data_IF_255914372721
#
_entry.id   IF_255914372721
#
_cell.length_a   1.000
_cell.length_b   1.000
_cell.length_c   1.000
_cell.angle_alpha   90.00
_cell.angle_beta   90.00
_cell.angle_gamma   90.00
#
_symmetry.space_group_name_H-M   'P 1'
#
loop_
_entity.id
_entity.type
_entity.pdbx_description
1 polymer ?
#
# COMPACT_ATOMS: atom_id res chain seq x y z
N UNK A 1 4.63 -21.18 -4.07
CA UNK A 1 5.40 -19.54 -4.54
C UNK A 1 6.62 -19.80 -4.81
N UNK A 2 8.14 -19.24 -5.16
CA UNK A 2 9.46 -19.87 -5.39
C UNK A 2 10.26 -18.62 -5.08
N UNK A 3 11.27 -18.07 -4.86
CA UNK A 3 12.26 -17.52 -4.45
C UNK A 3 13.81 -17.99 -4.73
N UNK A 4 14.59 -17.10 -5.62
CA UNK A 4 15.64 -17.34 -5.81
C UNK A 4 16.56 -16.60 -4.65
N UNK A 5 17.26 -17.07 -4.31
CA UNK A 5 18.05 -16.81 -2.90
C UNK A 5 19.71 -17.25 -2.98
N UNK A 6 20.71 -16.21 -2.18
CA UNK A 6 22.14 -16.93 -2.14
C UNK A 6 22.04 -17.55 -0.69
N UNK A 7 23.01 -17.84 -0.32
CA UNK A 7 23.23 -18.28 0.83
C UNK A 7 22.96 -17.98 2.48
N UNK A 8 22.89 -16.69 2.07
CA UNK A 8 22.10 -15.22 3.31
C UNK A 8 20.44 -15.92 2.78
N UNK A 9 20.48 -16.54 3.65
CA UNK A 9 18.33 -16.70 3.35
C UNK A 9 18.13 -15.75 4.82
N UNK A 10 17.10 -14.92 4.04
CA UNK A 10 16.42 -13.92 5.23
C UNK A 10 15.04 -14.47 5.15
N UNK A 11 14.01 -14.42 6.11
CA UNK A 11 12.89 -14.45 6.10
C UNK A 11 12.35 -13.57 4.80
N UNK A 12 11.67 -14.60 4.23
CA UNK A 12 10.56 -13.60 3.11
C UNK A 12 9.75 -12.10 3.13
N UNK A 13 10.44 -11.25 4.06
CA UNK A 13 9.45 -9.78 4.39
C UNK A 13 9.79 -9.03 3.37
N UNK A 14 8.92 -8.52 2.92
CA UNK A 14 9.21 -7.72 1.63
C UNK A 14 9.71 -7.94 0.79
N UNK A 15 9.41 -8.80 0.04
CA UNK A 15 10.15 -9.52 -1.34
C UNK A 15 9.20 -10.08 -2.12
N UNK A 16 10.28 -10.02 -3.29
CA UNK A 16 9.23 -10.55 -4.61
C UNK A 16 9.57 -12.31 -4.44
N UNK A 17 8.20 -12.84 -4.74
CA UNK A 17 8.40 -14.23 -5.17
C UNK A 17 7.41 -14.73 -6.58
N UNK A 18 7.66 -15.86 -7.34
CA UNK A 18 6.94 -16.50 -8.33
C UNK A 18 6.53 -17.51 -8.15
N UNK A 19 5.72 -17.86 -9.21
CA UNK A 19 5.22 -19.13 -10.26
C UNK A 19 6.58 -19.63 -10.03
N UNK A 20 7.03 -20.81 -10.45
CA UNK A 20 7.86 -21.77 -11.06
C UNK A 20 8.64 -21.00 -12.48
N UNK A 21 7.31 -20.78 -13.13
CA UNK A 21 7.73 -20.01 -14.76
C UNK A 21 8.64 -19.18 -14.51
N UNK A 22 8.12 -18.07 -13.58
CA UNK A 22 8.36 -16.61 -13.35
C UNK A 22 9.97 -16.71 -12.23
N UNK A 23 9.95 -17.64 -11.36
CA UNK A 23 11.52 -17.88 -10.86
C UNK A 23 12.31 -18.30 -11.86
N UNK A 24 12.03 -19.00 -12.94
CA UNK A 24 13.11 -19.74 -13.90
C UNK A 24 13.40 -18.23 -14.35
N UNK A 25 12.38 -17.79 -15.33
CA UNK A 25 12.53 -16.07 -16.27
C UNK A 25 13.40 -15.46 -15.79
N UNK A 26 13.40 -14.82 -14.35
CA UNK A 26 14.26 -14.14 -13.32
C UNK A 26 15.62 -15.01 -13.63
N UNK A 27 15.93 -16.42 -13.17
CA UNK A 27 17.17 -16.79 -13.02
C UNK A 27 18.05 -16.83 -14.61
N UNK A 28 17.29 -16.96 -15.50
CA UNK A 28 17.69 -16.82 -16.89
C UNK A 28 18.37 -15.73 -17.29
N UNK A 29 16.73 -14.88 -16.91
CA UNK A 29 17.32 -13.52 -17.42
C UNK A 29 17.83 -11.94 -16.93
N UNK A 30 18.25 -12.69 -15.66
CA UNK A 30 18.90 -11.58 -14.83
C UNK A 30 19.96 -12.06 -14.06
N UNK A 31 20.20 -13.51 -13.57
CA UNK A 31 21.25 -14.26 -12.83
C UNK A 31 21.99 -14.94 -13.84
N UNK A 32 22.09 -16.38 -14.37
CA UNK A 32 23.25 -16.78 -14.69
C UNK A 32 23.81 -15.92 -15.80
N UNK A 33 23.35 -15.73 -16.79
CA UNK A 33 24.13 -14.64 -17.46
C UNK A 33 24.89 -13.93 -17.27
N UNK A 34 24.94 -13.78 -15.66
CA UNK A 34 26.51 -13.35 -15.34
C UNK A 34 27.11 -14.47 -15.20
N UNK A 35 28.40 -14.27 -14.44
CA UNK A 35 29.24 -14.74 -14.34
C UNK A 35 30.65 -14.16 -13.66
N UNK A 36 30.23 -14.22 -11.75
CA UNK A 36 29.92 -15.26 -11.38
C UNK A 36 28.27 -15.08 -11.20
N UNK A 37 26.57 -15.88 -10.65
CA UNK A 37 25.85 -15.43 -10.81
C UNK A 37 25.89 -14.39 -9.61
N UNK A 38 24.57 -13.75 -10.46
CA UNK A 38 24.15 -11.85 -10.48
C UNK A 38 24.06 -12.47 -8.89
N UNK A 39 24.30 -11.55 -7.93
CA UNK A 39 23.81 -11.53 -6.30
C UNK A 39 24.30 -12.48 -5.88
N UNK A 40 25.44 -13.78 -5.95
CA UNK A 40 25.90 -14.84 -5.14
C UNK A 40 24.10 -15.57 -4.77
N UNK A 41 23.53 -15.86 -6.11
CA UNK A 41 22.43 -16.60 -6.07
C UNK A 41 22.82 -18.03 -6.49
N UNK A 42 22.55 -18.89 -5.60
CA UNK A 42 22.69 -20.44 -5.46
C UNK A 42 21.75 -20.88 -5.84
N UNK A 43 20.43 -21.02 -5.13
CA UNK A 43 19.87 -21.68 -4.33
C UNK A 43 18.36 -21.36 -4.96
N UNK A 44 16.70 -22.06 -5.08
CA UNK A 44 15.60 -22.13 -5.54
C UNK A 44 14.72 -22.26 -4.02
N UNK A 45 14.50 -21.59 -3.44
CA UNK A 45 13.16 -21.77 -2.54
C UNK A 45 11.84 -21.61 -2.48
N UNK A 46 10.98 -23.04 -2.24
CA UNK A 46 9.80 -22.95 -2.51
C UNK A 46 9.11 -22.40 -1.14
N UNK A 47 7.83 -21.44 -1.08
CA UNK A 47 7.24 -21.21 0.12
C UNK A 47 5.49 -21.59 -0.36
N UNK A 48 5.30 -22.28 0.60
CA UNK A 48 3.37 -22.73 0.52
C UNK A 48 3.06 -21.52 1.18
N UNK A 49 2.60 -20.84 0.59
CA UNK A 49 1.89 -19.43 0.92
C UNK A 49 0.27 -19.73 1.42
N UNK A 50 -0.54 -18.76 2.13
CA UNK A 50 -1.84 -18.70 2.57
C UNK A 50 -2.30 -17.10 1.87
N UNK A 51 -3.08 -16.63 0.98
CA UNK A 51 -3.33 -15.51 1.14
C UNK A 51 -4.85 -15.18 1.21
N UNK A 52 -5.43 -14.18 1.76
CA UNK A 52 -6.46 -13.39 1.73
C UNK A 52 -6.26 -12.04 0.97
N UNK A 53 -7.36 -11.16 0.10
CA UNK A 53 -7.62 -10.43 -0.21
C UNK A 53 -8.50 -9.59 0.86
N UNK A 54 -7.85 -8.32 0.92
CA UNK A 54 -8.51 -7.40 1.49
C UNK A 54 -10.04 -6.90 1.19
N UNK A 55 -10.99 -6.73 1.65
CA UNK A 55 -12.28 -6.10 1.38
C UNK A 55 -12.19 -5.03 0.54
N UNK A 56 -11.19 -3.95 0.71
CA UNK A 56 -11.71 -2.88 -0.35
C UNK A 56 -11.21 -3.30 -1.60
N UNK A 57 -10.16 -4.69 -2.06
CA UNK A 57 -9.52 -5.04 -2.93
C UNK A 57 -10.75 -6.17 -3.32
N UNK A 58 -11.46 -7.16 -2.46
CA UNK A 58 -12.05 -8.00 -2.87
C UNK A 58 -13.13 -7.34 -3.54
N UNK A 59 -14.11 -6.25 -2.80
CA UNK A 59 -15.10 -5.17 -3.27
C UNK A 59 -14.80 -5.12 -5.00
N UNK A 60 -13.82 -4.96 -5.33
CA UNK A 60 -13.50 -4.44 -6.78
C UNK A 60 -13.51 -5.91 -7.80
N UNK A 61 -13.39 -7.04 -7.06
CA UNK A 61 -13.60 -8.06 -7.90
C UNK A 61 -12.10 -8.82 -8.08
N UNK A 62 -11.20 -8.23 -7.03
CA UNK A 62 -9.43 -8.47 -7.64
C UNK A 62 -8.93 -9.02 -5.60
N UNK A 63 -8.61 -10.44 -5.61
CA UNK A 63 -7.51 -11.33 -4.96
C UNK A 63 -6.14 -10.61 -4.54
N UNK A 64 -5.53 -10.01 -5.72
CA UNK A 64 -4.54 -9.50 -5.83
C UNK A 64 -4.39 -8.13 -6.56
N UNK A 65 -3.77 -7.31 -5.46
CA UNK A 65 -3.24 -6.09 -5.79
C UNK A 65 -1.96 -5.89 -7.09
N UNK A 66 -1.82 -4.82 -7.50
CA UNK A 66 -0.63 -4.20 -8.35
C UNK A 66 0.71 -4.85 -7.62
N UNK A 67 1.45 -5.41 -8.79
CA UNK A 67 2.78 -5.97 -8.15
C UNK A 67 3.92 -5.14 -7.57
N UNK A 68 3.97 -5.04 -6.71
CA UNK A 68 4.93 -3.92 -5.95
C UNK A 68 6.65 -4.69 -5.97
N UNK A 69 7.54 -3.91 -6.31
CA UNK A 69 8.71 -4.81 -6.68
C UNK A 69 9.04 -4.27 -5.29
N UNK A 70 10.01 -5.40 -4.50
CA UNK A 70 10.50 -5.00 -3.68
C UNK A 70 12.69 -5.25 -3.81
N UNK A 71 12.86 -4.32 -3.12
CA UNK A 71 14.67 -4.23 -3.69
C UNK A 71 15.13 -3.65 -2.66
N UNK A 72 15.95 -4.85 -1.92
CA UNK A 72 16.55 -4.83 -0.87
C UNK A 72 15.05 -4.71 0.65
N UNK A 73 14.19 -4.98 0.10
CA UNK A 73 12.84 -4.70 1.45
C UNK A 73 12.67 -3.18 1.44
N UNK A 74 12.62 -2.60 0.32
CA UNK A 74 12.20 -1.57 0.22
C UNK A 74 11.11 -1.62 -1.16
N UNK A 75 9.97 -1.17 -1.25
CA UNK A 75 8.91 -1.32 -2.45
C UNK A 75 9.29 -0.03 -3.34
N UNK A 76 9.68 -0.68 -4.16
CA UNK A 76 9.96 0.40 -5.36
C UNK A 76 9.38 0.53 -6.58
N UNK A 77 8.17 -0.23 -6.35
CA UNK A 77 7.04 0.63 -7.68
C UNK A 77 6.63 -0.91 -8.26
N UNK A 78 5.14 -0.21 -9.59
CA UNK A 78 5.04 1.08 -9.70
C UNK A 78 4.82 1.89 -8.49
N UNK A 79 4.86 3.02 -8.55
CA UNK A 79 4.38 3.80 -7.58
C UNK A 79 3.79 4.92 -8.50
N UNK A 80 2.41 4.90 -8.18
CA UNK A 80 2.16 6.64 -9.19
C UNK A 80 2.39 7.75 -8.59
N UNK A 81 2.90 8.83 -9.34
CA UNK A 81 3.19 9.78 -8.52
C UNK A 81 2.53 11.02 -9.12
N UNK A 82 1.46 11.15 -10.32
CA UNK A 82 1.09 12.24 -11.36
C UNK A 82 0.01 11.14 -12.02
N UNK A 83 -1.35 12.16 -12.16
CA UNK A 83 -2.40 11.56 -12.76
C UNK A 83 -2.93 12.77 -14.42
N UNK A 84 -2.58 12.33 -15.42
CA UNK A 84 -2.54 13.84 -17.06
C UNK A 84 -4.17 13.00 -17.57
N UNK A 85 -4.98 13.32 -17.00
CA UNK A 85 -5.96 13.41 -17.46
C UNK A 85 -6.50 11.61 -17.01
N UNK A 86 -6.82 10.65 -17.83
CA UNK A 86 -7.23 9.43 -18.00
C UNK A 86 -5.43 8.62 -17.83
N UNK A 87 -4.32 9.20 -17.56
CA UNK A 87 -3.38 8.25 -17.96
C UNK A 87 -2.77 8.46 -16.55
N UNK A 88 -1.91 7.20 -16.06
CA UNK A 88 -1.36 7.24 -14.92
C UNK A 88 0.19 7.58 -14.98
N UNK A 89 0.75 8.52 -14.45
CA UNK A 89 2.27 8.59 -14.64
C UNK A 89 3.01 7.81 -13.60
N UNK A 90 3.42 6.90 -13.44
CA UNK A 90 4.13 6.36 -12.47
C UNK A 90 5.65 7.12 -12.05
N UNK A 91 6.17 6.72 -11.19
CA UNK A 91 7.17 7.27 -10.77
C UNK A 91 8.53 6.80 -10.92
N UNK A 92 9.44 7.39 -11.18
CA UNK A 92 10.59 6.95 -12.48
C UNK A 92 11.57 5.30 -11.99
N UNK A 93 12.02 4.99 -12.48
CA UNK A 93 12.38 3.23 -12.69
C UNK A 93 13.38 3.38 -11.37
N UNK A 94 13.44 2.26 -10.61
CA UNK A 94 13.60 1.95 -9.28
C UNK A 94 15.36 1.98 -9.14
N UNK A 95 16.42 2.41 -10.11
CA UNK A 95 17.41 3.12 -9.55
C UNK A 95 17.83 4.00 -8.88
N UNK A 96 17.25 4.75 -8.98
CA UNK A 96 17.84 6.29 -8.16
C UNK A 96 16.48 6.41 -7.52
N UNK A 97 15.53 6.48 -6.93
CA UNK A 97 14.48 6.79 -5.92
C UNK A 97 15.02 6.02 -4.47
N UNK A 98 16.01 6.94 -4.06
CA UNK A 98 16.15 7.24 -2.67
C UNK A 98 14.69 7.30 -1.77
N UNK A 99 14.31 6.67 -1.35
CA UNK A 99 12.79 7.01 -0.24
C UNK A 99 13.29 8.23 0.76
N UNK A 100 14.28 8.27 1.06
CA UNK A 100 14.81 8.95 2.49
C UNK A 100 14.86 10.53 2.32
N UNK A 101 15.39 10.59 1.34
CA UNK A 101 15.36 12.56 1.12
C UNK A 101 14.69 12.72 -0.36
N UNK A 102 13.53 14.03 -0.18
CA UNK A 102 13.92 15.05 -0.33
C UNK A 102 13.70 15.48 -2.51
N UNK A 103 13.42 13.98 -2.83
CA UNK A 103 13.86 13.89 -4.26
C UNK A 103 12.22 14.13 -4.92
N UNK A 104 11.44 14.24 -4.08
CA UNK A 104 9.70 14.14 -5.09
C UNK A 104 9.64 15.75 -4.65
N UNK A 105 10.45 16.74 -5.27
CA UNK A 105 9.63 18.02 -5.81
C UNK A 105 8.04 17.41 -6.42
N UNK A 106 7.46 17.64 -5.94
CA UNK A 106 5.80 17.22 -6.42
C UNK A 106 5.74 16.04 -6.78
N UNK A 107 6.03 14.98 -5.77
CA UNK A 107 5.36 13.63 -5.76
C UNK A 107 4.45 13.49 -3.93
N UNK A 108 3.09 13.14 -4.55
CA UNK A 108 2.79 12.17 -3.01
C UNK A 108 3.01 10.84 -2.75
N UNK A 109 4.27 11.55 -2.63
CA UNK A 109 5.08 10.02 -1.90
C UNK A 109 4.96 9.39 -0.30
N UNK A 110 3.57 9.88 -0.11
CA UNK A 110 3.18 9.46 1.63
C UNK A 110 1.89 8.83 1.53
N UNK A 111 1.73 8.12 -0.19
CA UNK A 111 0.70 6.99 0.05
C UNK A 111 0.95 6.23 -0.92
N UNK A 112 0.67 4.69 -0.41
CA UNK A 112 1.05 4.03 -1.04
C UNK A 112 0.04 3.15 -1.51
N UNK A 113 -0.19 2.54 -2.47
CA UNK A 113 -1.52 1.97 -2.75
C UNK A 113 -2.00 0.88 -1.47
N UNK A 114 -1.26 0.48 -0.73
CA UNK A 114 -1.43 0.17 0.64
C UNK A 114 -2.10 0.49 1.48
N UNK A 115 -2.22 2.30 0.95
CA UNK A 115 -3.26 2.81 2.08
C UNK A 115 -4.58 2.81 2.07
N UNK A 116 -5.20 2.64 0.26
CA UNK A 116 -6.36 2.48 -0.01
C UNK A 116 -6.79 1.11 -0.21
N UNK A 117 -5.78 -0.17 0.22
CA UNK A 117 -6.58 -1.39 -0.21
C UNK A 117 -5.68 -2.33 0.83
N UNK A 118 -4.84 -1.52 1.82
CA UNK A 118 -4.19 -2.71 3.14
C UNK A 118 -3.09 -2.94 2.26
N UNK A 119 -2.07 -3.97 2.56
CA UNK A 119 -0.86 -4.41 2.92
C UNK A 119 -1.35 -5.87 1.70
N UNK A 120 -2.06 -5.62 0.85
CA UNK A 120 -2.66 -6.93 -0.21
C UNK A 120 -1.39 -8.00 -0.49
N UNK A 121 -0.92 -8.42 -1.40
CA UNK A 121 -0.39 -9.37 -1.50
C UNK A 121 -0.59 -9.02 -3.22
N UNK A 122 0.50 -8.53 -4.01
CA UNK A 122 0.61 -7.90 -5.67
C UNK A 122 0.77 -9.10 -6.39
N UNK A 123 0.39 -8.83 -7.72
CA UNK A 123 0.60 -9.80 -8.91
C UNK A 123 0.65 -9.36 -10.04
N UNK A 124 1.86 -9.86 -10.85
CA UNK A 124 1.29 -9.83 -12.43
C UNK A 124 1.92 -11.35 -13.15
N UNK A 125 0.97 -11.03 -14.30
CA UNK A 125 1.53 -11.94 -15.04
C UNK A 125 2.36 -11.67 -16.13
N UNK A 126 3.87 -12.02 -16.32
CA UNK A 126 4.96 -11.99 -16.98
C UNK A 126 4.66 -11.33 -18.12
N UNK A 127 5.15 -10.26 -19.00
CA UNK A 127 4.77 -9.91 -20.46
C UNK A 127 3.39 -8.59 -20.47
N UNK A 128 2.78 -8.31 -18.81
CA UNK A 128 2.33 -7.61 -19.21
C UNK A 128 2.70 -6.72 -17.87
N UNK A 129 1.49 -5.55 -17.34
CA UNK A 129 1.64 -4.73 -16.86
C UNK A 129 1.50 -5.20 -15.21
N UNK A 130 2.70 -5.02 -14.56
CA UNK A 130 3.72 -3.74 -14.19
C UNK A 130 4.82 -3.81 -14.87
N UNK A 131 5.62 -4.69 -15.03
CA UNK A 131 7.02 -5.16 -15.70
C UNK A 131 7.27 -6.87 -15.23
N UNK A 132 8.02 -7.51 -15.76
CA UNK A 132 8.34 -7.01 -17.64
C UNK A 132 7.20 -6.43 -18.53
N UNK A 133 7.20 -6.10 -19.92
CA UNK A 133 6.13 -5.56 -20.53
C UNK A 133 6.63 -6.70 -22.12
N UNK A 134 7.69 -7.27 -21.90
CA UNK A 134 8.46 -7.65 -23.20
C UNK A 134 7.94 -9.43 -23.24
N UNK A 135 7.70 -9.75 -24.16
CA UNK A 135 7.26 -11.23 -24.60
C UNK A 135 7.78 -12.57 -23.50
N UNK A 136 7.17 -12.81 -22.84
CA UNK A 136 7.87 -13.67 -21.60
C UNK A 136 7.21 -15.33 -22.51
N UNK A 137 8.52 -16.19 -22.17
CA UNK A 137 8.27 -17.46 -23.08
C UNK A 137 8.24 -18.98 -22.03
N UNK A 138 8.62 -18.37 -20.61
CA UNK A 138 8.27 -19.59 -19.83
C UNK A 138 6.42 -19.86 -19.69
N UNK A 139 6.24 -20.93 -19.47
CA UNK A 139 4.15 -21.24 -19.22
C UNK A 139 4.32 -20.68 -17.90
N UNK A 140 2.85 -19.78 -17.96
CA UNK A 140 2.19 -19.48 -16.75
C UNK A 140 3.61 -18.93 -16.10
N UNK A 141 3.80 -17.95 -16.51
CA UNK A 141 5.10 -16.96 -15.51
C UNK A 141 4.16 -16.09 -14.88
N UNK A 142 3.72 -15.88 -13.73
CA UNK A 142 3.67 -14.82 -12.65
C UNK A 142 4.62 -14.53 -11.84
N UNK A 143 4.22 -13.24 -10.95
CA UNK A 143 5.36 -12.79 -10.37
C UNK A 143 4.48 -12.14 -9.32
N UNK A 144 4.97 -12.15 -7.63
CA UNK A 144 4.03 -11.75 -6.74
C UNK A 144 4.69 -11.08 -5.81
N UNK A 145 3.95 -10.41 -4.89
CA UNK A 145 4.84 -9.18 -3.78
C UNK A 145 4.19 -9.67 -2.53
N UNK A 146 5.21 -9.58 -1.29
CA UNK A 146 4.95 -10.21 -0.58
C UNK A 146 5.07 -8.69 0.71
N UNK A 147 4.52 -8.37 1.08
CA UNK A 147 4.85 -6.95 1.85
C UNK A 147 4.96 -7.62 3.42
N UNK A 148 5.99 -7.28 3.36
CA UNK A 148 6.28 -7.42 5.26
C UNK A 148 6.43 -6.08 6.12
N UNK A 149 6.78 -5.97 7.23
CA UNK A 149 7.17 -4.54 8.09
C UNK A 149 7.98 -3.80 7.40
N UNK A 150 7.44 -2.73 7.21
CA UNK A 150 8.65 -1.07 6.80
C UNK A 150 9.19 -1.66 4.94
N UNK A 151 7.97 -1.43 4.50
CA UNK A 151 8.00 -1.79 3.30
C UNK A 151 8.40 -0.36 2.53
N UNK A 152 8.64 0.54 3.37
CA UNK A 152 9.27 1.76 2.33
C UNK A 152 10.59 2.20 2.50
N UNK A 153 11.47 1.00 3.63
CA UNK A 153 12.69 1.30 3.64
C UNK A 153 13.83 -0.35 2.96
N UNK A 154 14.95 0.28 3.12
CA UNK A 154 15.54 -1.18 2.89
C UNK A 154 15.50 -1.68 4.27
N UNK A 155 16.36 -2.78 3.98
CA UNK A 155 16.84 -3.78 5.09
C UNK A 155 17.95 -3.11 6.16
N UNK A 156 18.91 -2.46 5.46
CA UNK A 156 19.35 -1.91 6.21
C UNK A 156 19.33 -0.35 6.89
N UNK A 157 18.20 -0.03 7.04
CA UNK A 157 17.52 1.64 6.80
C UNK A 157 16.28 1.18 7.93
N UNK A 158 15.91 -0.09 8.22
CA UNK A 158 14.07 -0.22 8.63
C UNK A 158 14.69 -0.43 10.38
N UNK A 159 13.50 0.53 11.02
CA UNK A 159 13.93 0.69 12.35
C UNK A 159 12.39 0.16 12.79
N UNK A 160 12.32 0.33 14.35
CA UNK A 160 11.10 0.01 15.24
C UNK A 160 9.89 1.17 15.13
N UNK A 161 10.77 2.11 15.20
CA UNK A 161 9.73 3.00 14.45
C UNK A 161 8.89 3.11 13.23
N UNK A 162 9.32 2.40 11.82
CA UNK A 162 9.32 1.87 10.72
C UNK A 162 8.30 1.05 10.88
N UNK A 163 8.97 -0.02 11.61
CA UNK A 163 7.85 -1.15 11.66
C UNK A 163 6.12 -1.17 12.32
N UNK A 164 6.27 0.02 13.67
CA UNK A 164 5.16 -0.28 14.00
C UNK A 164 4.13 0.34 13.00
N UNK A 165 4.93 1.41 12.59
CA UNK A 165 3.97 2.25 11.69
C UNK A 165 3.42 1.38 10.50
N UNK A 166 4.20 0.70 9.99
CA UNK A 166 4.03 0.28 8.94
C UNK A 166 4.33 -1.53 8.61
N UNK A 167 3.35 -2.38 9.63
CA UNK A 167 3.50 -3.22 10.02
C UNK A 167 3.52 -4.24 9.19
N UNK A 168 3.37 -4.25 7.66
CA UNK A 168 3.00 -5.11 6.38
C UNK A 168 1.84 -5.70 6.53
N UNK A 169 1.75 -7.12 5.75
CA UNK A 169 0.91 -7.61 5.64
C UNK A 169 0.94 -9.28 6.26
N UNK A 170 2.11 -9.60 6.94
CA UNK A 170 2.37 -11.06 7.15
C UNK A 170 1.27 -10.92 8.37
N UNK A 171 1.10 -12.33 8.83
CA UNK A 171 0.12 -12.75 10.09
C UNK A 171 0.81 -13.98 10.32
N UNK A 172 0.21 -13.68 11.95
CA UNK A 172 1.14 -15.19 12.55
C UNK A 172 0.24 -16.50 12.24
N UNK A 173 -0.94 -16.39 11.66
CA UNK A 173 -2.13 -17.38 11.35
C UNK A 173 -2.40 -17.51 10.38
N UNK A 174 -3.51 -18.14 9.70
CA UNK A 174 -4.41 -17.78 8.56
C UNK A 174 -4.73 -16.69 8.42
N UNK A 175 -4.45 -16.49 7.05
CA UNK A 175 -4.75 -15.02 6.29
C UNK A 175 -6.09 -14.56 6.81
N UNK A 176 -6.70 -13.19 7.60
CA UNK A 176 -7.88 -12.65 8.06
C UNK A 176 -8.70 -11.49 6.83
N UNK A 177 -7.55 -11.53 6.11
CA UNK A 177 -7.89 -10.40 5.11
C UNK A 177 -7.56 -8.68 5.55
N UNK A 178 -7.61 -9.00 6.75
CA UNK A 178 -7.62 -7.51 7.50
C UNK A 178 -6.00 -6.77 6.84
N UNK A 179 -6.33 -5.79 7.08
CA UNK A 179 -5.65 -4.15 6.01
C UNK A 179 -3.88 -4.74 6.36
N UNK A 180 -3.81 -5.31 7.83
CA UNK A 180 -2.12 -5.97 7.94
C UNK A 180 -2.01 -7.15 8.59
N UNK A 181 -2.77 -7.89 7.86
CA UNK A 181 -3.20 -9.48 7.82
C UNK A 181 -3.81 -10.13 6.42
N UNK A 182 -3.25 -10.06 5.34
CA UNK A 182 -3.28 -10.83 4.18
C UNK A 182 -2.71 -12.34 3.38
N UNK A 183 -1.00 -12.48 4.29
CA UNK A 183 -0.52 -13.65 3.71
C UNK A 183 0.12 -14.00 4.82
N UNK A 184 0.68 -15.51 4.65
CA UNK A 184 1.31 -16.01 6.08
C UNK A 184 1.90 -17.20 4.66
N UNK A 185 3.18 -17.84 5.51
CA UNK A 185 3.78 -18.71 4.74
C UNK A 185 4.33 -19.83 5.74
N UNK A 186 4.50 -21.18 4.93
CA UNK A 186 5.17 -22.12 5.18
C UNK A 186 6.97 -22.14 4.62
N UNK A 187 8.06 -22.92 5.07
CA UNK A 187 8.90 -23.37 4.20
C UNK A 187 8.59 -24.78 3.53
N UNK A 188 8.54 -24.79 1.99
CA UNK A 188 8.51 -25.87 1.51
C UNK A 188 9.32 -25.90 1.23
N UNK A 189 10.84 -26.15 1.06
CA UNK A 189 11.73 -26.48 1.18
C UNK A 189 12.68 -25.82 0.30
N UNK A 190 14.27 -26.33 -0.59
CA UNK A 190 15.10 -25.81 -0.73
C UNK A 190 15.79 -26.36 -2.43
N UNK A 191 16.20 -26.22 -3.43
CA UNK A 191 17.20 -26.90 -3.89
C UNK A 191 18.08 -26.04 -4.64
N UNK A 192 19.40 -26.51 -4.22
CA UNK A 192 20.68 -25.83 -4.96
C UNK A 192 20.52 -25.55 -6.62
N UNK A 193 21.12 -24.51 -7.18
CA UNK A 193 21.33 -24.49 -9.01
C UNK A 193 22.42 -25.44 -9.26
N UNK A 194 23.30 -25.64 -8.65
CA UNK A 194 24.85 -26.28 -9.01
C UNK A 194 23.91 -27.73 -9.35
N UNK A 195 23.38 -28.43 -7.88
CA UNK A 195 22.63 -30.17 -8.00
C UNK A 195 21.49 -29.78 -9.32
N UNK A 196 21.10 -28.87 -9.59
CA UNK A 196 19.89 -28.58 -10.66
C UNK A 196 20.52 -28.87 -11.87
N UNK A 197 21.94 -27.98 -11.85
CA UNK A 197 22.15 -28.18 -13.76
C UNK A 197 23.15 -28.94 -13.78
N UNK A 198 23.43 -29.28 -12.50
CA UNK A 198 24.92 -30.53 -13.08
C UNK A 198 26.13 -29.92 -12.71
N UNK A 199 26.28 -28.86 -12.20
CA UNK A 199 27.81 -27.74 -12.16
C UNK A 199 28.18 -28.80 -10.96
N UNK A 200 29.57 -29.38 -10.63
CA UNK A 200 29.72 -29.65 -9.36
C UNK A 200 30.84 -28.80 -8.33
N UNK A 201 31.09 -27.88 -9.45
CA UNK A 201 32.51 -27.06 -8.55
C UNK A 201 31.91 -25.33 -9.32
N UNK A 202 31.46 -24.85 -9.00
CA UNK A 202 31.07 -23.69 -9.32
C UNK A 202 32.19 -22.65 -9.76
N UNK A 203 32.89 -22.58 -8.33
CA UNK A 203 33.92 -21.81 -9.02
C UNK A 203 34.92 -22.00 -9.81
N UNK A 204 35.34 -23.46 -10.04
CA UNK A 204 36.15 -24.25 -11.02
C UNK A 204 35.55 -24.01 -12.34
N UNK A 205 33.66 -24.11 -12.66
CA UNK A 205 33.29 -23.99 -13.90
C UNK A 205 33.39 -22.49 -14.45
N UNK A 206 33.36 -21.49 -13.82
CA UNK A 206 33.49 -19.76 -13.80
C UNK A 206 34.87 -19.66 -14.16
N UNK A 207 36.27 -20.23 -13.51
CA UNK A 207 37.43 -20.17 -13.82
C UNK A 207 37.50 -20.33 -15.05
N UNK A 208 37.08 -21.84 -15.58
CA UNK A 208 37.44 -22.11 -16.90
C UNK A 208 36.97 -21.47 -18.13
N UNK A 209 36.63 -20.43 -18.07
CA UNK A 209 35.71 -19.46 -18.95
C UNK A 209 34.51 -20.31 -19.37
N UNK A 210 33.92 -21.05 -19.43
CA UNK A 210 32.76 -21.54 -19.73
C UNK A 210 31.36 -20.57 -18.64
N UNK A 211 30.47 -20.52 -19.30
CA UNK A 211 29.00 -19.31 -19.33
C UNK A 211 27.97 -20.46 -18.82
N UNK A 212 27.28 -19.95 -18.04
CA UNK A 212 25.99 -20.79 -17.98
C UNK A 212 25.06 -20.15 -19.03
N UNK A 213 25.09 -18.91 -19.48
CA UNK A 213 24.04 -18.26 -20.44
C UNK A 213 25.13 -17.53 -20.70
N UNK A 214 24.44 -17.33 -22.52
CA UNK A 214 24.97 -15.84 -22.91
C UNK A 214 24.04 -15.35 -23.98
N UNK A 215 23.01 -14.22 -23.43
CA UNK A 215 22.20 -13.87 -23.98
C UNK A 215 22.40 -13.58 -25.59
N UNK A 216 22.77 -13.25 -25.91
CA UNK A 216 23.35 -12.70 -27.46
C UNK A 216 23.38 -13.58 -28.22
N UNK A 217 23.93 -14.68 -27.84
CA UNK A 217 23.84 -16.10 -28.30
C UNK A 217 22.82 -17.22 -28.21
N UNK A 218 21.57 -16.98 -27.22
CA UNK A 218 20.58 -17.39 -26.67
C UNK A 218 21.30 -19.22 -26.25
N UNK A 219 22.29 -19.10 -25.68
CA UNK A 219 23.39 -20.28 -25.30
C UNK A 219 24.22 -20.07 -24.37
N UNK A 220 24.44 -21.56 -23.73
CA UNK A 220 25.73 -21.18 -22.85
C UNK A 220 27.22 -21.55 -23.92
N UNK A 221 28.08 -21.33 -22.83
CA UNK A 221 29.48 -21.51 -23.66
C UNK A 221 30.02 -22.53 -22.34
N UNK A 222 29.82 -23.56 -23.04
CA UNK A 222 30.37 -24.74 -23.22
C UNK A 222 29.83 -25.74 -22.22
N UNK A 223 28.57 -25.12 -21.95
CA UNK A 223 27.30 -25.27 -21.13
C UNK A 223 26.01 -24.94 -22.22
N UNK A 224 24.73 -26.19 -21.71
CA UNK A 224 23.70 -26.44 -22.71
C UNK A 224 22.20 -26.32 -22.02
N UNK A 225 22.41 -26.28 -20.77
CA UNK A 225 21.11 -26.84 -19.43
C UNK A 225 20.41 -25.27 -19.90
N UNK A 226 20.63 -24.02 -20.00
CA UNK A 226 19.98 -22.47 -20.41
C UNK A 226 19.60 -22.04 -22.01
N UNK A 227 20.15 -23.12 -22.67
CA UNK A 227 19.75 -22.59 -24.09
C UNK A 227 18.36 -22.54 -24.76
N UNK A 228 18.21 -22.10 -25.73
CA UNK A 228 16.72 -21.41 -26.48
C UNK A 228 15.40 -20.90 -25.45
N UNK A 229 16.15 -19.98 -24.67
CA UNK A 229 15.34 -18.94 -23.98
C UNK A 229 13.95 -18.72 -24.39
N UNK A 230 14.09 -18.58 -26.20
CA UNK A 230 12.37 -17.96 -26.25
C UNK A 230 12.04 -19.42 -26.77
N UNK A 231 12.27 -20.38 -26.74
CA UNK A 231 11.71 -21.97 -26.79
C UNK A 231 10.87 -21.87 -26.09
N UNK A 232 8.94 -22.38 -25.76
CA UNK A 232 8.27 -22.94 -25.18
C UNK A 232 8.71 -24.29 -24.10
N UNK A 233 8.87 -24.73 -25.07
CA UNK A 233 9.21 -26.13 -25.09
C UNK A 233 10.52 -26.59 -23.85
N UNK A 234 11.51 -25.84 -24.76
CA UNK A 234 12.75 -25.71 -23.64
C UNK A 234 12.88 -25.57 -22.09
N UNK A 235 11.43 -24.13 -22.21
CA UNK A 235 11.47 -24.16 -21.18
C UNK A 235 10.35 -24.83 -19.94
N UNK A 236 9.71 -25.50 -20.93
CA UNK A 236 8.61 -26.55 -20.12
C UNK A 236 9.26 -27.39 -19.18
N UNK A 237 10.42 -27.95 -19.97
CA UNK A 237 11.56 -28.74 -19.93
C UNK A 237 12.53 -28.77 -18.54
N UNK A 238 12.65 -27.43 -18.48
CA UNK A 238 13.09 -26.62 -17.29
C UNK A 238 12.59 -26.77 -15.47
N UNK A 239 11.04 -26.39 -16.33
CA UNK A 239 10.16 -26.57 -15.30
C UNK A 239 10.03 -27.56 -14.74
N UNK A 240 10.03 -28.73 -15.51
CA UNK A 240 9.65 -30.31 -15.09
C UNK A 240 10.74 -30.84 -14.51
N UNK A 241 11.55 -30.20 -14.42
CA UNK A 241 13.41 -30.51 -14.23
C UNK A 241 13.54 -30.01 -12.75
N UNK A 242 13.22 -28.91 -12.19
CA UNK A 242 13.10 -28.58 -10.89
C UNK A 242 11.50 -29.27 -9.79
N UNK A 243 10.46 -29.40 -10.76
CA UNK A 243 9.82 -29.74 -10.19
C UNK A 243 9.76 -31.69 -9.64
N UNK A 244 10.42 -32.30 -10.56
CA UNK A 244 11.37 -33.66 -10.72
C UNK A 244 12.41 -33.52 -9.22
N UNK A 245 13.01 -32.76 -9.24
CA UNK A 245 13.90 -32.37 -7.85
C UNK A 245 13.78 -31.90 -6.60
N UNK A 246 12.60 -31.36 -6.61
CA UNK A 246 11.38 -30.84 -5.68
C UNK A 246 10.74 -32.14 -4.80
N UNK A 247 10.47 -32.60 -5.75
CA UNK A 247 9.58 -34.13 -5.71
C UNK A 247 10.60 -35.25 -4.85
N UNK A 248 12.24 -35.38 -5.74
CA UNK A 248 12.72 -36.34 -5.39
C UNK A 248 13.19 -36.00 -4.12
N UNK A 249 13.37 -34.63 -3.06
CA UNK A 249 14.22 -34.21 -2.15
C UNK A 249 13.42 -34.26 -1.11
N UNK A 250 12.06 -33.81 -1.65
CA UNK A 250 11.00 -33.61 -0.19
C UNK A 250 9.81 -34.87 -0.90
N UNK A 251 9.70 -35.39 -0.71
CA UNK A 251 8.60 -36.68 -1.51
C UNK A 251 7.77 -36.56 -0.46
N UNK A 252 7.66 -36.44 0.86
CA UNK A 252 6.27 -35.76 1.34
C UNK A 252 5.66 -34.58 2.16
N UNK A 253 6.49 -33.30 1.15
CA UNK A 253 5.87 -32.12 0.86
C UNK A 253 4.87 -32.19 -0.43
N UNK A 254 3.83 -30.95 -0.41
CA UNK A 254 2.90 -30.93 -1.29
C UNK A 254 3.28 -30.57 -2.58
N UNK A 255 3.11 -31.29 -3.77
CA UNK A 255 3.58 -31.13 -5.48
C UNK A 255 3.26 -30.07 -5.47
N UNK A 256 4.07 -29.32 -6.78
CA UNK A 256 3.42 -27.75 -7.06
C UNK A 256 2.09 -28.19 -8.13
N UNK A 257 2.06 -29.03 -9.32
CA UNK A 257 0.96 -29.84 -9.63
C UNK A 257 -0.44 -30.18 -8.80
N UNK A 258 0.26 -30.30 -7.26
CA UNK A 258 -1.24 -30.78 -6.46
C UNK A 258 -1.65 -29.48 -5.48
N UNK A 259 -1.04 -28.18 -5.88
CA UNK A 259 -1.07 -27.38 -5.18
C UNK A 259 -0.44 -25.84 -6.16
N UNK A 260 -0.74 -25.87 -7.45
CA UNK A 260 -0.55 -24.90 -8.56
C UNK A 260 -0.49 -22.95 -7.48
N UNK A 261 0.22 -22.54 -8.17
CA UNK A 261 0.64 -21.20 -8.06
C UNK A 261 -0.94 -20.79 -8.29
N UNK A 262 -1.48 -19.70 -7.26
CA UNK A 262 -2.97 -18.84 -7.46
C UNK A 262 -2.72 -18.15 -8.60
N UNK A 263 -3.86 -18.11 -9.45
CA UNK A 263 -3.88 -17.07 -10.48
C UNK A 263 -3.65 -15.44 -10.39
N UNK A 264 -2.99 -14.77 -11.01
CA UNK A 264 -2.97 -13.68 -11.19
C UNK A 264 -4.28 -12.76 -11.31
N UNK A 265 -5.20 -12.39 -10.76
CA UNK A 265 -6.61 -12.00 -11.46
C UNK A 265 -6.42 -10.49 -11.13
N UNK A 266 -5.60 -9.75 -10.81
CA UNK A 266 -4.96 -8.39 -10.77
C UNK A 266 -5.50 -7.07 -12.39
N UNK A 267 -6.29 -6.14 -12.19
CA UNK A 267 -6.88 -5.80 -13.40
C UNK A 267 -6.48 -4.61 -13.22
N UNK A 268 -5.85 -4.17 -13.92
CA UNK A 268 -5.64 -2.82 -14.07
C UNK A 268 -6.29 -1.42 -13.73
N UNK A 269 -7.66 -1.95 -14.62
CA UNK A 269 -8.25 -0.76 -15.27
C UNK A 269 -9.30 -0.62 -13.57
N UNK A 270 -9.67 -1.85 -12.78
CA UNK A 270 -10.62 -1.79 -11.63
C UNK A 270 -9.45 -1.21 -10.97
N UNK A 271 -8.43 -1.57 -10.88
CA UNK A 271 -7.39 -1.02 -9.82
C UNK A 271 -6.99 0.57 -9.62
N UNK A 272 -6.67 1.10 -10.79
CA UNK A 272 -7.02 2.15 -11.11
C UNK A 272 -8.09 3.26 -11.12
N UNK A 273 -9.16 2.58 -11.05
CA UNK A 273 -10.17 3.21 -12.37
C UNK A 273 -10.84 4.49 -10.89
N UNK A 274 -10.42 4.49 -10.08
CA UNK A 274 -11.14 5.95 -8.97
C UNK A 274 -10.10 7.07 -9.40
N UNK A 275 -10.60 7.82 -9.70
CA UNK A 275 -10.25 9.36 -9.96
C UNK A 275 -9.62 9.33 -7.91
N UNK A 276 -10.09 9.55 -7.33
CA UNK A 276 -9.71 9.83 -6.05
C UNK A 276 -8.84 9.09 -5.47
N UNK A 277 -7.53 8.54 -6.24
CA UNK A 277 -6.36 7.83 -5.72
C UNK A 277 -5.50 9.04 -5.52
N UNK A 278 -5.40 9.59 -6.24
CA UNK A 278 -4.47 10.84 -6.19
C UNK A 278 -4.75 12.42 -5.85
N UNK A 279 -6.47 13.21 -5.71
CA UNK A 279 -6.49 13.58 -5.06
C UNK A 279 -7.87 13.52 -4.59
N UNK A 280 -8.01 13.17 -3.44
CA UNK A 280 -9.57 13.82 -2.63
C UNK A 280 -9.27 15.47 -3.05
N UNK A 281 -9.67 16.35 -3.86
CA UNK A 281 -9.99 17.54 -3.71
C UNK A 281 -10.08 17.70 -2.02
N UNK A 282 -9.51 18.90 -1.52
CA UNK A 282 -9.48 19.24 -0.10
C UNK A 282 -11.56 19.39 -0.11
N UNK A 283 -11.86 19.54 1.29
CA UNK A 283 -12.90 19.61 1.16
C UNK A 283 -13.52 19.86 2.92
N UNK A 284 -13.56 21.66 3.17
CA UNK A 284 -14.03 21.67 4.32
C UNK A 284 -15.35 21.18 4.82
N UNK A 285 -15.08 20.28 5.49
CA UNK A 285 -16.85 19.63 5.62
C UNK A 285 -17.83 21.10 6.41
N UNK A 286 -18.98 21.03 5.92
CA UNK A 286 -20.18 21.52 5.77
C UNK A 286 -21.22 20.83 6.62
N UNK A 287 -21.94 21.64 7.26
CA UNK A 287 -23.37 21.15 7.77
C UNK A 287 -24.50 20.92 6.77
N UNK A 288 -24.74 19.40 7.21
CA UNK A 288 -25.58 18.21 6.43
C UNK A 288 -24.86 17.37 5.97
N UNK A 289 -23.17 17.28 6.05
CA UNK A 289 -22.37 16.37 5.35
C UNK A 289 -22.30 15.22 6.39
N UNK A 290 -21.89 13.96 5.87
CA UNK A 290 -21.27 12.72 6.69
C UNK A 290 -20.32 12.84 7.47
N UNK A 291 -19.20 13.72 6.89
CA UNK A 291 -17.79 14.15 7.11
C UNK A 291 -18.19 15.36 8.32
N UNK A 292 -19.16 16.20 8.17
CA UNK A 292 -19.22 17.19 9.24
C UNK A 292 -19.87 16.60 10.67
N UNK A 293 -20.94 15.60 10.00
CA UNK A 293 -21.24 14.81 11.43
C UNK A 293 -20.66 14.23 12.27
N UNK A 294 -19.59 13.14 11.65
CA UNK A 294 -18.22 12.94 11.86
C UNK A 294 -17.28 13.54 13.04
N UNK A 295 -17.20 14.59 12.31
CA UNK A 295 -16.10 15.94 12.55
C UNK A 295 -16.96 16.61 14.50
N UNK A 296 -18.13 16.91 14.16
CA UNK A 296 -18.72 17.40 15.32
C UNK A 296 -19.43 16.38 16.60
N UNK A 297 -19.19 15.10 16.21
CA UNK A 297 -19.24 14.00 16.73
C UNK A 297 -17.92 13.82 17.95
N UNK A 298 -17.20 13.47 17.00
CA UNK A 298 -15.58 13.02 17.34
C UNK A 298 -15.68 14.46 18.36
N UNK A 299 -15.32 15.69 17.92
CA UNK A 299 -15.27 16.92 18.90
C UNK A 299 -16.24 16.90 20.01
N UNK A 300 -17.15 16.75 20.08
CA UNK A 300 -18.55 17.14 21.47
C UNK A 300 -18.56 15.57 21.81
N UNK A 301 -18.42 14.77 21.64
CA UNK A 301 -18.55 13.59 22.24
C UNK A 301 -17.75 12.62 22.38
N UNK A 302 -17.22 12.35 21.03
CA UNK A 302 -15.87 11.21 20.96
C UNK A 302 -14.50 11.36 21.77
N UNK A 303 -14.11 12.53 21.76
CA UNK A 303 -12.88 12.87 22.40
C UNK A 303 -12.85 12.72 24.08
N UNK A 304 -14.24 13.05 24.38
CA UNK A 304 -14.84 13.05 26.16
C UNK A 304 -14.94 11.71 26.36
N UNK A 305 -15.32 10.80 25.94
CA UNK A 305 -16.09 9.05 26.25
C UNK A 305 -14.74 8.54 25.92
N UNK A 306 -14.30 8.46 24.58
CA UNK A 306 -12.92 7.89 24.36
C UNK A 306 -11.27 8.53 23.78
N UNK A 307 -10.80 9.40 25.04
CA UNK A 307 -9.66 10.14 24.74
C UNK A 307 -8.49 9.43 24.04
N UNK A 308 -8.25 8.31 24.38
CA UNK A 308 -7.24 7.70 23.56
C UNK A 308 -7.44 7.07 21.99
N UNK A 309 -8.73 7.44 21.61
CA UNK A 309 -9.21 7.21 20.35
C UNK A 309 -8.80 8.20 19.35
N UNK A 310 -8.75 9.64 19.96
CA UNK A 310 -7.94 10.54 19.51
C UNK A 310 -6.42 11.46 20.01
N UNK A 311 -5.75 10.63 20.22
CA UNK A 311 -4.52 11.12 20.81
C UNK A 311 -3.86 12.22 19.96
N UNK A 312 -3.56 13.43 20.98
CA UNK A 312 -3.03 14.77 20.60
C UNK A 312 -4.50 15.56 20.28
N UNK A 313 -5.62 15.40 20.28
CA UNK A 313 -6.84 16.30 20.25
C UNK A 313 -7.14 16.31 21.65
N UNK A 314 -7.81 17.49 22.34
CA UNK A 314 -8.29 17.96 23.43
C UNK A 314 -9.86 18.24 23.11
N UNK A 315 -10.62 18.57 23.86
CA UNK A 315 -12.02 18.83 23.31
C UNK A 315 -12.24 20.50 22.96
N UNK A 316 -11.40 21.15 23.06
CA UNK A 316 -11.30 22.84 22.89
C UNK A 316 -10.36 22.86 21.55
N UNK A 317 -9.96 22.04 20.91
CA UNK A 317 -9.41 22.23 19.19
C UNK A 317 -10.68 22.24 18.34
N UNK A 318 -10.09 23.15 17.55
CA UNK A 318 -10.91 23.29 16.37
C UNK A 318 -11.64 22.00 15.15
N UNK A 319 -12.50 22.60 14.38
CA UNK A 319 -13.21 21.51 13.64
C UNK A 319 -12.00 20.31 12.74
N UNK A 320 -11.76 22.13 12.33
CA UNK A 320 -10.58 21.63 10.68
C UNK A 320 -9.33 20.32 11.60
N UNK A 321 -8.72 20.48 13.04
CA UNK A 321 -8.31 19.39 13.08
C UNK A 321 -8.46 18.17 13.71
N UNK A 322 -10.07 18.28 13.73
CA UNK A 322 -10.74 16.89 13.72
C UNK A 322 -10.84 16.17 12.73
N UNK A 323 -11.44 17.66 11.51
CA UNK A 323 -11.38 17.06 10.73
C UNK A 323 -10.28 16.23 9.80
N UNK A 324 -8.73 17.33 9.90
CA UNK A 324 -7.56 16.37 9.65
C UNK A 324 -7.35 15.13 10.35
N UNK A 325 -7.39 14.95 11.41
CA UNK A 325 -7.48 13.99 12.49
C UNK A 325 -8.09 12.76 11.95
N UNK A 326 -9.54 12.95 11.74
CA UNK A 326 -10.35 11.65 10.81
C UNK A 326 -10.07 11.50 9.44
N UNK A 327 -9.47 12.72 9.01
CA UNK A 327 -8.72 12.03 7.56
C UNK A 327 -7.49 10.72 7.70
N UNK A 328 -6.49 11.55 8.92
CA UNK A 328 -5.56 11.06 8.67
C UNK A 328 -5.89 9.60 9.55
N UNK A 329 -6.81 8.60 10.23
CA UNK A 329 -7.02 7.60 10.92
C UNK A 329 -8.03 6.78 10.29
N UNK A 330 -8.04 7.46 8.67
CA UNK A 330 -9.10 6.94 7.92
C UNK A 330 -10.96 6.23 8.28
N UNK A 331 -11.03 5.03 7.93
CA UNK A 331 -12.15 5.20 7.69
C UNK A 331 -12.62 4.42 8.99
N UNK A 332 -11.69 4.15 10.24
CA UNK A 332 -11.64 3.23 11.47
C UNK A 332 -12.90 4.36 12.66
N UNK A 333 -12.34 5.47 12.38
CA UNK A 333 -13.22 6.79 12.91
C UNK A 333 -14.11 7.47 11.64
N UNK A 334 -14.80 7.26 10.76
CA UNK A 334 -15.61 7.77 10.35
C UNK A 334 -14.79 8.63 8.80
N UNK A 335 -13.67 8.71 8.57
CA UNK A 335 -13.11 8.90 7.26
C UNK A 335 -13.75 10.23 6.37
N UNK A 336 -12.79 10.90 6.67
CA UNK A 336 -13.17 12.13 5.89
C UNK A 336 -12.12 13.02 4.54
N UNK A 337 -12.39 13.58 3.74
CA UNK A 337 -11.39 14.62 2.76
C UNK A 337 -10.82 15.46 3.78
N UNK A 338 -9.18 15.74 3.39
CA UNK A 338 -8.40 16.61 3.87
C UNK A 338 -9.43 17.67 3.94
N UNK A 339 -9.24 18.89 5.15
CA UNK A 339 -9.55 20.22 4.95
C UNK A 339 -9.02 21.00 4.06
N UNK A 340 -9.40 22.16 3.17
CA UNK A 340 -9.09 22.82 2.30
C UNK A 340 -7.86 23.67 3.18
N UNK A 341 -6.52 24.19 2.43
CA UNK A 341 -5.88 24.77 3.38
C UNK A 341 -5.93 26.41 3.12
N UNK A 342 -6.93 27.00 2.15
CA UNK A 342 -8.06 28.18 2.16
C UNK A 342 -7.42 28.50 3.79
N UNK A 343 -7.23 29.91 3.82
CA UNK A 343 -7.26 30.64 5.22
C UNK A 343 -8.43 31.51 5.34
N UNK A 344 -9.19 31.24 4.87
CA UNK A 344 -11.10 31.65 5.11
C UNK A 344 -11.85 30.80 6.11
N UNK A 345 -11.01 30.21 6.85
CA UNK A 345 -11.70 30.41 8.33
C UNK A 345 -10.99 31.21 9.23
N UNK A 346 -10.74 32.22 8.86
CA UNK A 346 -10.35 33.77 10.14
C UNK A 346 -12.05 33.32 10.64
N UNK A 347 -12.12 32.89 11.81
CA UNK A 347 -13.12 32.86 12.66
C UNK A 347 -13.46 35.05 12.34
N UNK A 348 -15.04 34.91 12.76
CA UNK A 348 -15.49 36.32 12.55
C UNK A 348 -16.39 36.60 13.55
N UNK A 349 -16.89 37.11 14.57
CA UNK A 349 -17.80 37.77 15.52
C UNK A 349 -18.35 38.42 14.81
N UNK A 350 -19.76 38.61 14.50
CA UNK A 350 -20.42 39.32 13.56
C UNK A 350 -20.67 40.82 14.34
N UNK A 351 -20.62 41.59 13.95
CA UNK A 351 -20.89 42.73 14.16
C UNK A 351 -21.79 43.43 13.88
N UNK A 352 -22.65 44.48 14.54
CA UNK A 352 -24.11 45.12 14.19
C UNK A 352 -23.79 45.97 12.47
N UNK A 353 -24.93 45.07 11.62
CA UNK A 353 -24.95 45.44 10.05
C UNK A 353 -25.28 44.14 9.28
N UNK A 354 -24.75 43.30 10.46
CA UNK A 354 -24.09 41.86 9.25
C UNK A 354 -25.48 40.77 9.41
N UNK A 355 -25.63 40.26 8.24
CA UNK A 355 -27.40 39.19 8.86
C UNK A 355 -26.87 38.23 9.85
N UNK A 356 -25.66 37.70 9.75
CA UNK A 356 -25.74 36.59 11.28
C UNK A 356 -25.66 37.73 12.55
N UNK A 357 -25.26 38.89 12.22
CA UNK A 357 -25.44 39.40 13.57
C UNK A 357 -27.13 39.63 14.37
N UNK A 358 -27.92 39.47 13.04
CA UNK A 358 -29.60 39.80 13.32
C UNK A 358 -29.93 38.60 13.57
N UNK A 359 -29.65 37.14 13.03
CA UNK A 359 -30.03 36.04 13.24
C UNK A 359 -29.46 35.43 14.82
N UNK A 360 -28.09 35.78 15.05
CA UNK A 360 -27.70 35.68 16.66
C UNK A 360 -28.49 36.77 17.46
N UNK A 361 -28.68 38.23 16.92
CA UNK A 361 -29.55 39.09 18.48
C UNK A 361 -30.79 38.18 18.23
N UNK A 362 -31.95 37.93 17.25
CA UNK A 362 -33.39 37.12 17.71
C UNK A 362 -33.06 35.93 18.30
N UNK A 363 -31.98 35.20 17.67
CA UNK A 363 -31.90 34.09 18.83
C UNK A 363 -31.64 34.28 20.48
N UNK A 364 -30.78 34.97 20.62
CA UNK A 364 -30.84 36.12 21.96
C UNK A 364 -31.98 36.06 22.44
N UNK A 365 -32.65 37.01 21.61
CA UNK A 365 -33.60 37.99 22.56
C UNK A 365 -35.12 36.88 22.31
N UNK A 366 -35.65 36.81 21.08
CA UNK A 366 -36.68 36.23 20.64
C UNK A 366 -36.75 34.71 20.99
N UNK A 367 -35.93 34.00 19.90
CA UNK A 367 -35.81 32.54 19.32
C UNK A 367 -35.38 32.06 21.25
N UNK A 368 -34.62 32.18 21.53
CA UNK A 368 -34.62 31.16 22.86
C UNK A 368 -35.42 31.10 23.82
N UNK A 369 -36.07 32.57 24.56
CA UNK A 369 -37.29 32.59 25.10
C UNK A 369 -38.52 32.26 25.00
N UNK A 370 -38.94 32.18 23.39
CA UNK A 370 -39.77 31.26 23.17
C UNK A 370 -39.76 29.89 22.70
N UNK A 371 -38.34 29.15 22.69
CA UNK A 371 -38.22 27.76 21.79
C UNK A 371 -36.64 27.34 22.81
N UNK A 372 -36.84 27.51 24.00
CA UNK A 372 -35.78 26.88 24.65
C UNK A 372 -35.39 25.43 24.14
N UNK A 373 -36.03 24.78 24.46
CA UNK A 373 -35.81 23.40 23.28
C UNK A 373 -34.86 23.24 22.21
N UNK A 374 -34.98 24.44 21.55
CA UNK A 374 -34.48 24.18 20.00
C UNK A 374 -32.50 24.67 20.13
N UNK A 375 -32.20 24.89 21.36
CA UNK A 375 -31.01 25.48 21.54
C UNK A 375 -30.02 24.87 22.79
N UNK A 376 -30.10 23.53 22.71
CA UNK A 376 -29.78 22.74 24.09
C UNK A 376 -28.01 23.22 24.09
N UNK A 377 -28.07 22.84 25.62
CA UNK A 377 -26.38 23.95 25.96
C UNK A 377 -26.64 25.51 26.37
N UNK A 378 -27.72 26.13 25.20
CA UNK A 378 -27.65 27.41 25.50
C UNK A 378 -28.90 27.82 26.88
N UNK A 379 -28.40 29.04 27.75
CA UNK A 379 -29.73 29.53 28.62
C UNK A 379 -29.98 30.89 27.83
N UNK A 380 -31.05 31.79 28.37
CA UNK A 380 -31.60 32.89 28.33
C UNK A 380 -29.82 33.88 28.75
N UNK A 381 -29.52 34.76 27.97
CA UNK A 381 -28.28 35.36 28.62
C UNK A 381 -27.07 35.06 28.32
N UNK A 382 -27.13 33.54 27.65
CA UNK A 382 -25.49 33.43 27.47
C UNK A 382 -25.15 34.36 26.30
N UNK A 383 -23.76 34.51 26.40
CA UNK A 383 -22.73 35.50 25.59
C UNK A 383 -22.83 35.54 23.99
N UNK A 384 -23.12 36.68 23.08
CA UNK A 384 -23.56 36.71 21.54
C UNK A 384 -22.79 35.62 21.01
N UNK A 385 -21.08 35.14 21.15
CA UNK A 385 -20.39 34.32 20.86
C UNK A 385 -21.10 32.84 20.90
N UNK A 386 -21.70 32.46 21.89
CA UNK A 386 -22.31 31.37 22.42
C UNK A 386 -23.01 31.04 21.57
N UNK A 387 -24.12 32.25 21.23
CA UNK A 387 -25.09 32.31 20.34
C UNK A 387 -24.59 31.48 18.38
N UNK A 388 -23.73 32.42 17.97
CA UNK A 388 -23.25 32.51 16.78
C UNK A 388 -22.77 31.05 16.59
N UNK A 389 -21.43 30.81 17.83
CA UNK A 389 -20.91 29.18 17.53
C UNK A 389 -21.74 28.45 17.65
N UNK A 390 -23.20 28.46 18.44
CA UNK A 390 -24.58 27.57 18.10
C UNK A 390 -25.20 26.88 16.38
N UNK A 391 -25.15 28.68 16.35
CA UNK A 391 -25.85 29.19 14.98
C UNK A 391 -24.73 27.92 13.59
N UNK A 392 -23.31 27.98 13.82
CA UNK A 392 -22.66 28.01 12.89
C UNK A 392 -22.39 26.46 13.27
N UNK A 393 -22.19 25.82 14.76
CA UNK A 393 -22.28 24.81 14.54
C UNK A 393 -23.46 23.56 14.53
N UNK A 394 -24.35 24.08 14.09
CA UNK A 394 -25.11 23.53 14.21
C UNK A 394 -26.51 23.54 12.51
N UNK A 395 -25.66 24.71 11.96
CA UNK A 395 -25.93 25.13 10.25
C UNK A 395 -27.53 25.32 10.56
N UNK A 396 -27.72 26.34 11.84
CA UNK A 396 -29.63 26.90 11.53
C UNK A 396 -29.39 28.00 10.63
N UNK A 397 -28.20 28.68 11.00
CA UNK A 397 -27.72 29.71 10.78
C UNK A 397 -27.10 29.94 9.46
N UNK A 398 -26.92 29.70 8.01
CA UNK A 398 -25.94 29.61 7.46
C UNK A 398 -25.11 30.86 6.64
N UNK A 399 -25.58 31.71 6.67
CA UNK A 399 -25.02 33.05 7.07
C UNK A 399 -24.10 33.49 8.12
N UNK A 400 -23.69 32.48 8.98
CA UNK A 400 -23.03 32.53 10.26
C UNK A 400 -21.66 31.98 10.15
N UNK A 401 -20.19 32.50 10.33
CA UNK A 401 -19.01 32.01 10.32
C UNK A 401 -18.96 31.98 11.51
N UNK A 402 -17.80 30.95 11.90
CA UNK A 402 -17.45 30.34 13.02
C UNK A 402 -16.68 32.13 14.07
N UNK A 403 -17.43 32.15 15.54
CA UNK A 403 -17.32 32.94 15.89
C UNK A 403 -15.73 33.32 16.51
N UNK A 404 -14.63 34.49 16.75
CA UNK A 404 -13.47 34.81 17.12
C UNK A 404 -13.32 34.31 18.85
N UNK A 405 -12.29 34.02 18.75
CA UNK A 405 -11.59 33.61 20.53
C UNK A 405 -12.07 35.26 21.39
N UNK A 406 -12.30 35.69 22.14
CA UNK A 406 -11.99 36.76 22.88
C UNK A 406 -11.03 36.58 23.41
N UNK A 407 -10.02 37.95 23.34
CA UNK A 407 -8.59 37.84 23.97
C UNK A 407 -8.45 37.57 25.24
N UNK A 408 -7.62 36.43 25.78
CA UNK A 408 -7.53 36.18 27.27
C UNK A 408 -7.22 37.28 27.95
N UNK A 409 -7.96 37.57 29.10
CA UNK A 409 -7.61 38.87 30.14
C UNK A 409 -6.65 38.68 30.76
#
# INVERSE_FOLDING_TARGET
MYRAVSDKVYPPLSVNTASLGGVLWYLHNEVVHQSPRKFGITKIIRLRVQTRATRPLFERGMNFGVRLAFDSGQATGPLVCRRRGARFEFCGTAANATFEEGAHRHSLARIFEWDAYGYFVGCNNLGTFPFPLTPVFYPNAVWYSLPGPCPSRTFDRRDAACDAQQPGGLCEGPPSGTGNCTWSYESAGEISLDELVGIPDYAAFSASGRREYVKELDRGYGFTWWDSMHDRLANLWRMQKIDALFAAKYPNLTRDQDLPPPPCDFDYRRFYQDPGFYTVPCHTAVPGERCFKNVVYAKLHGVRAHPDWYPGLGPDVGLREFQAFLHRTGPTLGGCPPPCDDAAAVCHTAVPGERCWKDVRYAMRDGINAHPLWYPGLRPGAGFEAFQQYLYETGKAPACPEPCAPPAA
#
